data_IF_075477442613
#
_entry.id   IF_075477442613
#
_cell.length_a   1.000
_cell.length_b   1.000
_cell.length_c   1.000
_cell.angle_alpha   90.00
_cell.angle_beta   90.00
_cell.angle_gamma   90.00
#
_symmetry.space_group_name_H-M   'P 1'
#
loop_
_entity.id
_entity.type
_entity.pdbx_description
1 polymer ?
#
# COMPACT_ATOMS: atom_id res chain seq x y z
N UNK A 1 -25.44 -1.67 8.29
CA UNK A 1 -24.70 -0.61 8.50
C UNK A 1 -23.24 -2.12 7.79
N UNK A 2 -22.74 -1.37 7.10
CA UNK A 2 -21.69 -1.90 6.23
C UNK A 2 -20.53 -2.53 6.58
N UNK A 3 -19.99 -4.04 6.94
CA UNK A 3 -19.67 -4.75 7.37
C UNK A 3 -17.73 -4.41 7.30
N UNK A 4 -17.19 -3.08 8.08
CA UNK A 4 -15.64 -2.34 8.29
C UNK A 4 -14.35 -4.05 7.73
N UNK A 5 -14.18 -4.40 7.30
CA UNK A 5 -12.83 -5.58 6.92
C UNK A 5 -12.20 -5.32 8.07
N UNK A 6 -12.47 -5.87 9.21
CA UNK A 6 -11.32 -5.90 10.62
C UNK A 6 -10.64 -7.28 9.71
N UNK A 7 -8.99 -6.63 9.53
CA UNK A 7 -8.22 -8.15 9.25
C UNK A 7 -7.04 -7.66 10.98
N UNK A 8 -7.82 -8.88 11.59
CA UNK A 8 -6.93 -9.47 12.74
C UNK A 8 -5.88 -10.19 11.99
N UNK A 9 -4.51 -9.52 11.32
CA UNK A 9 -3.43 -10.88 11.09
C UNK A 9 -2.20 -10.04 12.35
N UNK A 10 -2.51 -10.61 13.56
CA UNK A 10 -0.92 -10.49 14.45
C UNK A 10 -0.30 -11.53 13.55
N UNK A 11 1.25 -10.44 13.40
CA UNK A 11 2.48 -10.94 13.05
C UNK A 11 2.82 -11.05 11.67
N UNK A 12 2.42 -10.19 10.59
CA UNK A 12 2.78 -9.95 9.72
C UNK A 12 2.93 -8.24 9.23
N UNK A 13 3.44 -7.01 9.19
CA UNK A 13 3.94 -6.12 8.96
C UNK A 13 2.37 -5.92 7.69
N UNK A 14 1.35 -6.30 7.49
CA UNK A 14 0.63 -6.47 6.30
C UNK A 14 0.51 -5.70 5.34
N UNK A 15 0.23 -5.95 3.93
CA UNK A 15 0.52 -5.84 3.00
C UNK A 15 -0.20 -3.37 3.01
N UNK A 16 -1.09 -4.00 3.86
CA UNK A 16 -1.52 -1.89 4.48
C UNK A 16 -0.75 -1.28 5.07
N UNK A 17 0.23 -1.78 5.73
CA UNK A 17 1.17 -1.15 6.59
C UNK A 17 2.40 -0.91 5.82
N UNK A 18 2.94 -1.71 4.69
CA UNK A 18 4.05 -1.73 4.26
C UNK A 18 3.89 -0.42 2.95
N UNK A 19 2.50 -0.69 2.26
CA UNK A 19 1.94 0.97 1.21
C UNK A 19 1.79 1.96 2.10
N UNK A 20 1.50 1.62 3.19
CA UNK A 20 0.75 2.96 3.96
C UNK A 20 2.14 3.41 4.49
N UNK A 21 3.49 3.04 4.45
CA UNK A 21 4.38 3.02 4.84
C UNK A 21 5.69 3.89 3.92
N UNK A 22 5.12 3.31 2.39
CA UNK A 22 6.13 3.69 1.35
C UNK A 22 5.08 4.86 1.11
N UNK A 23 3.99 4.65 1.13
CA UNK A 23 3.07 6.43 0.15
C UNK A 23 3.00 7.21 1.24
N UNK A 24 3.53 6.94 2.65
CA UNK A 24 3.07 8.23 3.45
C UNK A 24 4.95 8.55 3.03
N UNK A 25 5.96 8.10 2.89
CA UNK A 25 7.39 8.53 2.76
C UNK A 25 8.01 9.10 1.43
N UNK A 26 7.05 8.36 0.66
CA UNK A 26 7.39 9.17 -1.00
C UNK A 26 6.87 10.37 -1.22
N UNK A 27 5.17 10.27 -1.20
CA UNK A 27 3.90 11.23 -1.13
C UNK A 27 3.31 11.98 -0.07
N UNK A 28 4.24 11.82 1.13
CA UNK A 28 3.85 12.44 2.37
C UNK A 28 3.94 13.94 2.41
N UNK A 29 5.54 14.00 1.97
CA UNK A 29 6.07 15.42 1.66
C UNK A 29 5.53 16.71 0.99
N UNK A 30 4.52 15.63 -0.35
CA UNK A 30 3.66 16.43 -1.27
C UNK A 30 2.22 17.10 -0.61
N UNK A 31 2.17 18.10 -0.69
CA UNK A 31 1.18 18.66 -0.46
C UNK A 31 -0.50 18.34 -0.97
N UNK A 32 -0.05 17.51 -1.65
CA UNK A 32 -0.96 16.93 -3.05
C UNK A 32 -0.57 15.27 -3.36
N UNK A 33 0.24 14.65 -2.52
CA UNK A 33 0.21 12.86 -2.23
C UNK A 33 -1.12 12.60 -2.47
N UNK A 34 -2.00 12.57 -2.10
CA UNK A 34 -3.16 11.89 -2.33
C UNK A 34 -3.49 11.81 -3.34
N UNK A 35 -3.38 12.87 -4.42
CA UNK A 35 -4.23 13.26 -5.53
C UNK A 35 -3.10 12.54 -6.73
N UNK A 36 -1.45 12.53 -6.35
CA UNK A 36 -1.01 11.64 -7.08
C UNK A 36 -1.03 10.34 -7.25
N UNK A 37 -1.35 9.60 -6.01
CA UNK A 37 -1.67 8.59 -5.92
C UNK A 37 -3.01 8.03 -6.29
N UNK A 38 -3.76 9.41 -6.41
CA UNK A 38 -4.74 8.40 -6.86
C UNK A 38 -5.12 8.75 -8.03
N UNK A 39 -4.19 9.44 -9.22
CA UNK A 39 -4.21 9.37 -10.33
C UNK A 39 -2.83 8.44 -11.43
N UNK A 40 -1.67 7.63 -10.55
CA UNK A 40 -1.32 6.87 -10.62
C UNK A 40 -2.24 5.82 -10.97
N UNK A 41 -3.15 5.20 -9.73
CA UNK A 41 -3.83 4.16 -9.89
C UNK A 41 -5.00 3.80 -10.26
N UNK A 42 -5.49 4.99 -10.63
CA UNK A 42 -6.94 5.79 -11.27
C UNK A 42 -8.13 5.26 -10.05
N UNK A 43 -8.29 5.95 -9.38
CA UNK A 43 -8.27 5.49 -8.19
C UNK A 43 -9.11 7.16 -7.36
N UNK A 44 -10.42 7.01 -6.78
CA UNK A 44 -10.35 8.15 -5.93
C UNK A 44 -9.77 8.93 -4.92
N UNK A 45 -9.39 10.16 -4.81
CA UNK A 45 -8.37 10.78 -3.73
C UNK A 45 -9.18 10.24 -2.06
N UNK A 46 -10.02 9.76 -2.34
CA UNK A 46 -10.23 9.37 -0.54
C UNK A 46 -9.85 7.59 -0.42
N UNK A 47 -10.07 6.96 -1.64
CA UNK A 47 -9.37 5.53 -1.56
C UNK A 47 -7.23 6.42 -1.34
N UNK A 48 -6.98 6.70 -1.60
CA UNK A 48 -5.42 6.95 -1.86
C UNK A 48 -5.52 7.27 -0.55
N UNK A 49 -6.19 8.11 0.38
CA UNK A 49 -6.47 8.81 1.45
C UNK A 49 -6.19 7.83 3.01
N UNK A 50 -7.43 6.83 2.31
CA UNK A 50 -7.70 5.31 3.00
C UNK A 50 -6.40 4.00 3.02
N UNK A 51 -5.92 4.39 1.96
CA UNK A 51 -4.40 3.45 1.47
C UNK A 51 -3.39 4.07 2.41
N UNK A 52 -2.85 5.68 2.61
CA UNK A 52 -2.07 5.82 3.20
C UNK A 52 -2.26 6.47 4.67
N UNK A 53 -3.62 6.08 5.81
CA UNK A 53 -3.77 6.07 6.61
C UNK A 53 -3.71 4.68 7.46
N UNK A 54 -3.39 3.58 6.36
CA UNK A 54 -3.08 2.34 6.91
C UNK A 54 -4.46 1.23 6.48
N UNK A 55 -6.28 2.36 6.40
CA UNK A 55 -7.65 2.23 6.99
C UNK A 55 -7.73 1.00 5.49
N UNK A 56 -7.32 0.52 4.51
CA UNK A 56 -7.33 -0.47 3.38
C UNK A 56 -6.16 -0.56 2.69
N UNK A 57 -6.11 -1.77 1.80
CA UNK A 57 -4.92 -2.11 0.81
C UNK A 57 -5.44 -2.13 -0.32
N UNK A 58 -4.94 -1.18 -1.29
CA UNK A 58 -5.06 -1.59 -2.51
C UNK A 58 -5.41 -2.90 -3.12
N UNK A 59 -6.26 -2.99 -3.97
CA UNK A 59 -6.16 -4.26 -5.05
C UNK A 59 -5.29 -4.65 -5.41
N UNK A 60 -5.25 -6.12 -5.78
CA UNK A 60 -4.03 -6.34 -7.08
C UNK A 60 -4.20 -5.72 -8.29
N UNK A 61 -5.11 -5.31 -8.39
CA UNK A 61 -5.13 -4.70 -9.91
C UNK A 61 -4.42 -3.41 -9.85
N UNK A 62 -5.09 -2.26 -8.58
CA UNK A 62 -4.94 -1.20 -8.07
C UNK A 62 -3.37 -1.24 -7.84
N UNK A 63 -2.75 -2.08 -7.18
CA UNK A 63 -1.22 -2.19 -6.74
C UNK A 63 -0.52 -2.27 -8.19
N UNK A 64 -0.92 -3.49 -8.44
CA UNK A 64 0.42 -3.53 -9.99
C UNK A 64 0.68 -1.90 -10.60
N UNK A 65 -0.74 -1.67 -10.64
CA UNK A 65 -0.60 -0.37 -11.27
C UNK A 65 0.19 0.51 -10.24
N UNK A 66 0.08 0.85 -9.16
CA UNK A 66 1.31 1.44 -7.99
C UNK A 66 2.51 0.98 -8.36
N UNK A 67 2.66 -0.16 -8.56
CA UNK A 67 4.20 -0.62 -9.14
C UNK A 67 4.82 -0.08 -10.38
N UNK A 68 3.69 -0.27 -11.10
CA UNK A 68 4.09 0.27 -12.26
C UNK A 68 4.75 2.00 -12.34
N UNK A 69 4.10 2.72 -11.85
CA UNK A 69 4.42 4.14 -11.87
C UNK A 69 5.48 4.59 -10.60
N UNK A 70 5.60 3.42 -9.58
CA UNK A 70 6.50 3.81 -8.55
C UNK A 70 6.91 2.20 -7.96
N UNK A 71 8.66 2.07 -8.66
CA UNK A 71 9.64 1.16 -8.79
C UNK A 71 10.16 0.94 -6.71
N UNK A 72 9.74 2.49 -6.33
CA UNK A 72 10.37 2.14 -4.91
C UNK A 72 9.03 1.21 -3.99
N UNK A 73 7.82 1.46 -4.02
CA UNK A 73 6.76 0.50 -4.04
C UNK A 73 6.76 -0.87 -4.39
N UNK A 74 7.29 -1.16 -5.34
CA UNK A 74 7.35 -2.63 -5.98
C UNK A 74 8.84 -3.39 -5.18
N UNK A 75 9.57 -2.18 -5.19
CA UNK A 75 11.11 -2.99 -4.45
C UNK A 75 10.88 -3.14 -2.88
N UNK A 76 9.94 -2.49 -2.00
CA UNK A 76 9.76 -2.36 -0.52
C UNK A 76 8.76 -3.80 -0.26
N UNK A 77 7.74 -3.33 -1.02
CA UNK A 77 6.91 -5.24 -1.48
C UNK A 77 8.05 -6.46 -1.44
N UNK A 78 8.55 -6.50 -2.72
CA UNK A 78 8.97 -7.45 -3.05
C UNK A 78 10.57 -7.93 -2.04
N UNK A 79 11.14 -6.91 -1.22
CA UNK A 79 11.95 -7.23 0.03
C UNK A 79 11.53 -7.43 0.58
N UNK A 80 9.51 -6.95 1.34
CA UNK A 80 9.12 -7.92 1.98
C UNK A 80 8.65 -9.40 2.00
N UNK A 81 8.56 -9.18 0.85
CA UNK A 81 7.74 -11.14 0.16
C UNK A 81 9.41 -11.78 0.22
N UNK A 82 10.48 -11.12 0.31
CA UNK A 82 12.05 -12.07 0.12
C UNK A 82 12.28 -12.13 1.69
N UNK A 83 12.18 -10.98 2.39
CA UNK A 83 12.12 -11.27 4.00
C UNK A 83 11.24 -12.19 4.77
N UNK A 84 9.77 -12.75 3.90
CA UNK A 84 9.06 -13.42 4.37
C UNK A 84 9.24 -14.66 4.22
N UNK A 85 9.77 -15.50 2.60
CA UNK A 85 10.74 -16.66 2.51
C UNK A 85 11.44 -16.85 4.22
N UNK A 86 10.88 -17.68 4.59
CA UNK A 86 11.32 -18.18 5.87
C UNK A 86 11.95 -19.44 4.91
N UNK A 87 13.46 -20.04 5.21
CA UNK A 87 13.86 -20.84 4.41
C UNK A 87 13.22 -22.45 4.27
N UNK A 88 13.04 -22.53 3.51
CA UNK A 88 12.44 -24.27 3.33
C UNK A 88 13.61 -24.91 4.27
N UNK A 89 13.57 -25.07 5.64
CA UNK A 89 14.47 -26.80 6.15
C UNK A 89 13.61 -27.66 6.24
#
# INVERSE_FOLDING_TARGET
MNSGNFFPLSRLDGCAEIVSRVLRRRFGSERHGAKLIARAADVSPRTARNWMAGSCVPRGDELMRLMSECDELAEAIFQKVREGRCPEE
#
